data_IF_798669583495
#
_entry.id   IF_798669583495
#
_cell.length_a   1.000
_cell.length_b   1.000
_cell.length_c   1.000
_cell.angle_alpha   90.00
_cell.angle_beta   90.00
_cell.angle_gamma   90.00
#
_symmetry.space_group_name_H-M   'P 1'
#
loop_
_entity.id
_entity.type
_entity.pdbx_description
1 polymer ?
#
# COMPACT_ATOMS: atom_id res chain seq x y z
N UNK A 1 2.98 -13.71 0.47
CA UNK A 1 4.19 -13.31 1.06
C UNK A 1 3.36 -11.80 1.40
N UNK A 2 3.85 -11.01 2.64
CA UNK A 2 3.29 -9.74 3.29
C UNK A 2 4.69 -8.69 2.80
N UNK A 3 4.45 -7.76 2.28
CA UNK A 3 5.82 -6.55 2.19
C UNK A 3 5.05 -4.99 2.96
N UNK A 4 5.73 -4.93 3.53
CA UNK A 4 4.76 -3.30 4.09
C UNK A 4 6.31 -2.48 4.25
N UNK A 5 6.04 -1.08 3.73
CA UNK A 5 6.84 -0.07 3.13
C UNK A 5 6.03 1.32 4.27
N UNK A 6 7.15 1.45 5.23
CA UNK A 6 7.04 2.65 6.01
C UNK A 6 7.07 4.03 4.93
N UNK A 7 5.97 4.91 5.12
CA UNK A 7 6.53 6.32 4.20
C UNK A 7 7.33 7.40 5.92
N UNK A 8 8.14 7.57 5.18
CA UNK A 8 8.45 8.90 5.96
C UNK A 8 8.26 10.00 5.43
N UNK A 9 7.88 11.01 5.88
CA UNK A 9 7.18 12.70 5.78
C UNK A 9 5.92 12.84 5.28
N UNK A 10 5.71 13.80 5.30
CA UNK A 10 4.25 14.30 4.88
C UNK A 10 4.36 14.03 3.21
N UNK A 11 3.75 12.44 2.97
CA UNK A 11 3.61 12.35 1.44
C UNK A 11 2.57 12.64 0.51
N UNK A 12 2.46 13.44 -0.18
CA UNK A 12 0.82 13.47 -1.26
C UNK A 12 0.46 12.07 -1.38
N UNK A 13 -0.69 12.52 -1.81
CA UNK A 13 -1.07 10.89 -2.07
C UNK A 13 -0.53 10.53 -3.75
N UNK A 14 -0.49 11.56 -4.66
CA UNK A 14 0.34 10.67 -5.55
C UNK A 14 1.94 10.22 -5.51
N UNK A 15 2.60 11.02 -4.51
CA UNK A 15 3.80 10.04 -3.99
C UNK A 15 3.36 9.02 -3.23
N UNK A 16 2.36 8.70 -2.71
CA UNK A 16 2.17 7.58 -2.05
C UNK A 16 2.23 6.27 -3.06
N UNK A 17 0.68 6.68 -4.28
CA UNK A 17 0.73 5.80 -5.24
C UNK A 17 1.87 5.69 -6.27
N UNK A 18 3.23 6.14 -5.83
CA UNK A 18 4.05 6.26 -6.76
C UNK A 18 4.95 5.06 -6.30
N UNK A 19 4.96 5.22 -4.80
CA UNK A 19 5.70 4.11 -4.26
C UNK A 19 4.98 2.89 -3.94
N UNK A 20 3.37 2.79 -4.31
CA UNK A 20 2.87 1.35 -4.40
C UNK A 20 3.06 1.08 -5.75
N UNK A 21 3.26 1.66 -6.99
CA UNK A 21 3.88 1.44 -7.76
C UNK A 21 5.40 0.89 -7.61
N UNK A 22 6.66 1.53 -7.37
CA UNK A 22 7.52 0.74 -7.03
C UNK A 22 7.69 -0.34 -6.24
N UNK A 23 6.76 -0.61 -5.02
CA UNK A 23 6.61 -1.86 -4.67
C UNK A 23 5.80 -2.83 -5.95
N UNK A 24 4.86 -2.39 -6.26
CA UNK A 24 4.65 -3.43 -7.24
C UNK A 24 5.54 -4.10 -8.38
N UNK A 25 6.28 -3.10 -8.87
CA UNK A 25 7.67 -3.11 -9.88
C UNK A 25 8.54 -4.26 -9.26
N UNK A 26 9.05 -3.99 -8.13
CA UNK A 26 9.71 -4.41 -7.35
C UNK A 26 9.30 -6.41 -7.29
N UNK A 27 8.38 -6.79 -6.99
CA UNK A 27 7.82 -7.82 -6.61
C UNK A 27 6.90 -8.32 -8.45
N UNK A 28 7.14 -7.83 -9.15
CA UNK A 28 6.44 -7.79 -10.37
C UNK A 28 6.20 -9.84 -10.72
N UNK A 29 7.30 -10.55 -10.27
CA UNK A 29 6.75 -11.64 -10.21
C UNK A 29 5.99 -12.18 -9.39
N UNK A 30 5.19 -11.68 -8.35
CA UNK A 30 4.95 -11.96 -7.58
C UNK A 30 2.78 -11.74 -8.25
N UNK A 31 2.15 -12.04 -7.48
CA UNK A 31 0.09 -11.68 -7.64
C UNK A 31 0.41 -10.93 -6.51
N UNK A 32 -0.32 -9.56 -6.46
CA UNK A 32 -0.95 -8.85 -5.66
C UNK A 32 -2.22 -8.93 -5.17
N UNK A 33 -2.69 -9.59 -4.47
CA UNK A 33 -3.53 -9.87 -3.81
C UNK A 33 -4.80 -8.76 -3.02
N UNK A 34 -3.79 -7.76 -2.22
CA UNK A 34 -4.44 -6.63 -1.79
C UNK A 34 -3.61 -5.96 -0.83
N UNK A 35 -3.97 -4.47 -0.72
CA UNK A 35 -3.61 -3.43 -0.50
C UNK A 35 -3.83 -3.31 0.89
N UNK A 36 -3.29 -3.16 1.94
CA UNK A 36 -3.50 -2.30 3.13
C UNK A 36 -2.65 -0.96 3.41
N UNK A 37 -3.64 0.21 3.67
CA UNK A 37 -3.15 1.26 4.22
C UNK A 37 -3.41 1.88 5.56
N UNK A 38 -2.31 2.63 6.59
CA UNK A 38 -2.91 3.25 7.67
C UNK A 38 -3.88 3.57 7.76
N UNK A 39 -4.78 4.38 8.92
CA UNK A 39 -5.67 5.12 8.99
C UNK A 39 -5.72 6.53 8.44
N UNK A 40 -4.90 6.63 8.71
CA UNK A 40 -4.10 8.53 7.78
C UNK A 40 -3.95 8.14 6.58
N UNK A 41 -3.73 7.65 5.64
CA UNK A 41 -3.76 7.07 4.48
C UNK A 41 -5.00 7.19 4.06
N UNK A 42 -5.89 6.31 4.49
CA UNK A 42 -6.82 5.77 3.77
C UNK A 42 -7.61 7.33 3.98
N UNK A 43 -7.86 8.05 5.14
CA UNK A 43 -8.30 9.06 5.40
C UNK A 43 -7.66 10.12 4.41
N UNK A 44 -6.59 10.34 3.59
CA UNK A 44 -6.48 11.25 2.80
C UNK A 44 -6.56 10.90 1.70
N UNK A 45 -7.52 9.82 1.12
CA UNK A 45 -8.70 9.54 0.12
C UNK A 45 -7.67 8.26 -0.49
N UNK A 46 -6.73 7.19 -0.56
CA UNK A 46 -6.01 6.19 -0.45
C UNK A 46 -6.71 5.19 -0.22
N UNK A 47 -7.82 4.70 -1.40
CA UNK A 47 -9.14 3.93 -1.22
C UNK A 47 -9.32 3.48 -2.47
N UNK A 48 -10.31 2.37 -2.78
CA UNK A 48 -10.36 1.82 -3.72
C UNK A 48 -10.35 0.53 -4.26
N UNK A 49 -9.34 0.90 -5.78
CA UNK A 49 -8.63 0.25 -6.20
C UNK A 49 -7.39 0.43 -6.92
N UNK A 50 -5.74 -0.27 -6.85
CA UNK A 50 -4.71 0.43 -7.27
C UNK A 50 -4.51 -0.79 -8.53
N UNK A 51 -4.04 -0.64 -9.59
CA UNK A 51 -4.36 -1.64 -10.76
C UNK A 51 -4.71 -3.00 -10.68
N UNK A 52 -6.39 -2.69 -10.28
CA UNK A 52 -7.42 -3.66 -10.22
C UNK A 52 -6.98 -4.78 -8.54
N UNK A 53 -5.82 -4.26 -7.80
CA UNK A 53 -5.69 -4.50 -6.46
C UNK A 53 -6.59 -3.96 -5.63
N UNK A 54 -7.52 -4.63 -4.41
CA UNK A 54 -8.66 -3.81 -3.80
C UNK A 54 -7.49 -3.33 -2.69
N UNK A 55 -7.56 -1.61 -2.15
CA UNK A 55 -6.91 -0.78 -1.31
C UNK A 55 -8.15 -0.98 -0.21
N UNK A 56 -7.69 -1.66 1.32
CA UNK A 56 -8.26 -1.40 2.46
C UNK A 56 -7.36 -0.65 3.65
N UNK A 57 -8.53 0.45 4.56
CA UNK A 57 -7.47 0.27 5.78
C UNK A 57 -7.43 -0.61 6.53
N UNK A 58 -6.37 -0.36 7.18
CA UNK A 58 -5.36 -0.84 7.97
C UNK A 58 -5.26 -0.26 9.51
N UNK A 59 -5.73 -0.52 10.50
CA UNK A 59 -5.78 0.11 11.73
C UNK A 59 -4.71 0.13 12.19
N UNK A 60 -3.95 -1.22 12.27
CA UNK A 60 -2.94 -2.19 13.03
C UNK A 60 -1.51 -1.02 12.52
N UNK A 61 -1.60 -0.55 11.38
CA UNK A 61 -0.64 0.37 10.59
C UNK A 61 -0.56 1.39 11.12
N UNK A 62 -1.58 2.01 12.17
CA UNK A 62 -0.87 3.38 13.32
C UNK A 62 0.13 3.45 13.79
N UNK A 63 0.72 4.47 14.21
CA UNK A 63 0.92 5.45 14.29
C UNK A 63 0.96 6.34 12.81
N UNK A 64 1.90 5.42 11.92
CA UNK A 64 2.79 5.82 11.32
C UNK A 64 2.14 5.19 9.50
N UNK A 65 2.78 6.67 8.97
CA UNK A 65 2.10 6.44 7.32
C UNK A 65 2.43 5.10 6.69
N UNK A 66 1.94 3.74 6.72
CA UNK A 66 2.35 2.78 6.16
C UNK A 66 1.56 2.22 5.21
N UNK A 67 2.27 1.44 4.09
CA UNK A 67 1.58 0.64 3.08
C UNK A 67 2.34 -0.64 3.36
N UNK A 68 1.05 -2.14 3.01
CA UNK A 68 1.29 -3.38 3.56
C UNK A 68 0.62 -3.80 1.79
N UNK A 69 1.41 -4.31 1.61
CA UNK A 69 1.21 -5.36 0.10
C UNK A 69 1.05 -6.58 -0.06
N UNK A 70 -0.16 -7.63 0.22
CA UNK A 70 -0.32 -9.09 0.26
C UNK A 70 0.29 -9.72 -1.25
N UNK A 71 1.30 -10.73 -1.17
CA UNK A 71 1.46 -11.01 -2.38
C UNK A 71 1.36 -12.43 -2.52
N UNK A 72 0.10 -13.09 -3.57
CA UNK A 72 0.14 -14.36 -3.22
C UNK A 72 2.10 -15.76 -3.28
N UNK A 73 2.29 -16.40 -2.84
CA UNK A 73 2.96 -17.35 -3.11
C UNK A 73 2.95 -18.21 -3.71
N UNK A 74 2.85 -18.38 -5.05
CA UNK A 74 2.90 -19.76 -6.09
C UNK A 74 4.13 -20.44 -5.65
#
# INVERSE_FOLDING_TARGET
>A
MQVTSTLVGELTVDEVLERLDEILRKYEDLTPRGIRVSNSLHQRGISGEFRGVPIAMAPSLYPQDQIQVEFDDE
#
